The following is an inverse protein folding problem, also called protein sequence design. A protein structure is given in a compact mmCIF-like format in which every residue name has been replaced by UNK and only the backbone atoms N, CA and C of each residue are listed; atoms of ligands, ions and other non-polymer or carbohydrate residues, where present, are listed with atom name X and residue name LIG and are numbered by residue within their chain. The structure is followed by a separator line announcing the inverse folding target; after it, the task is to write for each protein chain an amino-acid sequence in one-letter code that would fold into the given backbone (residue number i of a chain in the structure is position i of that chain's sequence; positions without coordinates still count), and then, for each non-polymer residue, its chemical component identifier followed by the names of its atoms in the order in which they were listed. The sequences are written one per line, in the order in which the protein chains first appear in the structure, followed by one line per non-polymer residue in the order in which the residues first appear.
data_IF_542404245026
#
_entry.id   IF_542404245026
#
_cell.length_a   1.000
_cell.length_b   1.000
_cell.length_c   1.000
_cell.angle_alpha   90.00
_cell.angle_beta   90.00
_cell.angle_gamma   90.00
#
_symmetry.space_group_name_H-M   'P 1'
#
loop_
_entity.id
_entity.type
_entity.pdbx_description
1 polymer ?
#
# COMPACT_ATOMS: atom_id res chain seq x y z
N UNK A 1 -18.51 -0.23 -40.01
CA UNK A 1 -17.70 0.83 -39.63
C UNK A 1 -16.82 1.56 -40.10
N UNK A 2 -15.41 2.93 -39.82
CA UNK A 2 -14.58 2.62 -40.88
C UNK A 2 -13.40 2.01 -41.12
N UNK A 3 -13.53 1.52 -41.96
CA UNK A 3 -11.83 0.21 -42.38
C UNK A 3 -10.84 1.72 -42.17
N UNK A 4 -10.22 1.08 -41.22
CA UNK A 4 -8.95 2.18 -41.14
C UNK A 4 -7.87 1.41 -42.04
N UNK A 5 -7.70 2.03 -43.40
CA UNK A 5 -6.24 1.93 -44.20
C UNK A 5 -5.39 1.76 -43.86
N UNK A 6 -4.64 0.52 -43.39
CA UNK A 6 -3.35 -0.16 -42.68
C UNK A 6 -2.28 0.47 -43.76
N UNK A 7 -1.46 1.70 -42.93
CA UNK A 7 -0.16 2.23 -43.67
C UNK A 7 0.72 1.21 -43.52
N UNK A 8 1.37 1.65 -44.93
CA UNK A 8 2.45 0.57 -45.01
C UNK A 8 3.25 0.97 -43.75
N UNK A 9 4.36 0.15 -43.65
CA UNK A 9 5.40 0.53 -42.42
C UNK A 9 6.68 1.04 -43.16
N UNK A 10 7.48 2.18 -42.15
CA UNK A 10 8.58 2.75 -42.44
C UNK A 10 10.01 1.65 -43.60
N UNK A 11 10.56 1.95 -44.18
CA UNK A 11 11.22 1.43 -44.88
C UNK A 11 12.56 1.00 -44.01
N UNK A 12 12.77 -0.66 -43.77
CA UNK A 12 12.98 -1.09 -42.62
C UNK A 12 13.11 -1.53 -41.12
N UNK A 13 11.27 -1.51 -41.20
CA UNK A 13 10.95 -1.82 -39.89
C UNK A 13 10.44 -3.42 -40.42
N UNK A 14 10.16 -4.20 -39.81
CA UNK A 14 9.77 -5.89 -40.00
C UNK A 14 8.16 -5.12 -38.96
N UNK A 15 7.44 -5.79 -39.65
CA UNK A 15 6.02 -5.65 -38.98
C UNK A 15 6.08 -6.99 -37.82
N UNK A 16 5.37 -6.16 -36.94
CA UNK A 16 5.53 -6.96 -35.38
C UNK A 16 4.60 -8.46 -35.84
N UNK A 17 5.01 -9.37 -35.01
CA UNK A 17 4.69 -11.14 -35.64
C UNK A 17 3.41 -11.56 -34.78
N UNK A 18 2.42 -11.61 -34.62
CA UNK A 18 1.12 -12.31 -34.35
C UNK A 18 1.44 -13.69 -33.76
N UNK A 19 1.01 -13.59 -32.42
CA UNK A 19 1.63 -14.60 -31.54
C UNK A 19 0.23 -15.73 -31.45
N UNK A 20 0.01 -16.60 -32.66
CA UNK A 20 -1.09 -17.83 -31.75
C UNK A 20 -1.12 -18.63 -31.21
N UNK A 21 -1.93 -18.78 -30.43
CA UNK A 21 -2.26 -19.84 -29.50
C UNK A 21 -3.77 -20.78 -30.06
N UNK A 22 -3.29 -22.33 -29.90
CA UNK A 22 -4.39 -23.02 -29.79
C UNK A 22 -4.59 -23.59 -28.25
N UNK A 23 -5.95 -23.19 -28.54
CA UNK A 23 -6.68 -23.26 -27.64
C UNK A 23 -7.77 -24.60 -27.24
N UNK A 24 -7.28 -25.64 -26.38
CA UNK A 24 -8.03 -26.64 -26.11
C UNK A 24 -9.29 -26.85 -25.40
N UNK A 25 -9.93 -27.32 -25.61
CA UNK A 25 -11.09 -27.36 -24.22
C UNK A 25 -11.16 -26.97 -22.99
N UNK A 26 -9.86 -27.80 -22.39
CA UNK A 26 -9.60 -27.33 -20.93
C UNK A 26 -8.65 -26.19 -20.89
N UNK A 27 -8.23 -25.89 -21.86
CA UNK A 27 -7.80 -24.00 -22.04
C UNK A 27 -8.87 -23.17 -21.61
N UNK A 28 -9.46 -23.63 -22.46
CA UNK A 28 -10.89 -22.15 -22.81
C UNK A 28 -11.81 -22.15 -21.23
N UNK A 29 -11.82 -23.75 -20.53
CA UNK A 29 -13.18 -23.51 -19.48
C UNK A 29 -12.27 -22.85 -18.34
N UNK A 30 -10.61 -23.24 -18.12
CA UNK A 30 -9.63 -22.23 -17.05
C UNK A 30 -9.98 -20.72 -17.50
N UNK A 31 -9.99 -20.34 -18.50
CA UNK A 31 -9.96 -18.64 -19.01
C UNK A 31 -11.23 -18.60 -18.87
N UNK A 32 -12.11 -19.13 -19.20
CA UNK A 32 -13.88 -18.40 -18.03
C UNK A 32 -14.00 -18.55 -16.84
N UNK A 33 -13.07 -20.11 -16.06
CA UNK A 33 -12.72 -19.57 -14.60
C UNK A 33 -12.13 -18.03 -14.27
N UNK A 34 -11.01 -18.25 -14.96
CA UNK A 34 -10.24 -17.09 -14.94
C UNK A 34 -11.00 -15.85 -14.57
N UNK A 35 -11.60 -15.84 -16.04
CA UNK A 35 -12.86 -14.78 -15.79
C UNK A 35 -13.47 -13.99 -14.81
N UNK A 36 -14.34 -15.43 -14.37
CA UNK A 36 -15.11 -14.97 -13.10
C UNK A 36 -14.66 -14.74 -12.13
N UNK A 37 -13.30 -15.34 -11.78
CA UNK A 37 -12.15 -14.98 -10.62
C UNK A 37 -11.77 -13.66 -10.56
N UNK A 38 -11.76 -13.22 -11.75
CA UNK A 38 -10.97 -11.74 -11.44
C UNK A 38 -12.26 -10.69 -11.45
N UNK A 39 -13.34 -11.22 -11.80
CA UNK A 39 -14.61 -10.71 -12.15
C UNK A 39 -14.86 -10.25 -10.65
N UNK A 40 -15.04 -11.14 -9.63
CA UNK A 40 -15.19 -10.93 -8.66
C UNK A 40 -14.64 -10.40 -7.35
N UNK A 41 -13.19 -10.65 -7.72
CA UNK A 41 -11.79 -9.78 -7.42
C UNK A 41 -12.24 -8.21 -7.62
N UNK A 42 -12.33 -7.81 -8.79
CA UNK A 42 -12.59 -6.70 -9.36
C UNK A 42 -14.04 -5.60 -8.27
N UNK A 43 -14.94 -6.62 -8.12
CA UNK A 43 -16.12 -6.37 -7.48
C UNK A 43 -16.17 -6.19 -5.96
N UNK A 44 -15.21 -6.80 -5.41
CA UNK A 44 -14.37 -6.85 -4.08
C UNK A 44 -13.94 -5.78 -3.73
N UNK A 45 -12.89 -5.19 -4.45
CA UNK A 45 -12.18 -4.48 -4.37
C UNK A 45 -12.73 -2.74 -4.36
N UNK A 46 -12.36 -2.42 -2.93
CA UNK A 46 -12.71 -0.85 -2.69
C UNK A 46 -11.59 0.12 -3.07
N UNK A 47 -11.14 0.71 -3.94
CA UNK A 47 -10.35 1.18 -4.23
C UNK A 47 -10.28 2.83 -4.56
N UNK A 48 -10.02 3.57 -3.57
CA UNK A 48 -9.75 5.38 -4.09
C UNK A 48 -8.40 6.11 -4.30
N UNK A 49 -8.23 6.75 -5.53
CA UNK A 49 -6.95 7.81 -5.13
C UNK A 49 -7.73 9.62 -4.66
N UNK A 50 -6.73 9.93 -4.13
CA UNK A 50 -6.85 11.15 -3.50
C UNK A 50 -5.58 12.24 -3.52
N UNK A 51 -5.70 13.22 -3.67
CA UNK A 51 -4.95 14.50 -3.81
C UNK A 51 -5.07 15.40 -2.92
N UNK A 52 -4.38 15.39 -1.82
CA UNK A 52 -4.16 15.98 -0.56
C UNK A 52 -3.58 17.44 -0.94
N UNK A 53 -3.85 18.60 -0.95
CA UNK A 53 -3.35 19.59 -1.50
C UNK A 53 -3.45 21.05 -1.06
N UNK A 54 -3.26 20.24 0.63
CA UNK A 54 -3.32 21.63 1.47
C UNK A 54 -2.05 21.78 2.06
N UNK A 55 -1.28 20.82 2.19
CA UNK A 55 0.38 20.80 1.61
C UNK A 55 1.23 19.86 1.47
N UNK A 56 2.79 20.13 1.18
CA UNK A 56 3.11 18.43 1.11
C UNK A 56 4.45 18.38 2.02
N UNK A 57 5.70 17.60 1.23
CA UNK A 57 6.78 17.22 2.48
C UNK A 57 7.40 18.99 3.11
N UNK A 58 6.74 20.16 2.27
CA UNK A 58 7.07 21.50 2.81
C UNK A 58 7.20 21.41 4.02
N UNK A 59 6.14 21.45 4.56
CA UNK A 59 5.76 21.42 6.02
C UNK A 59 6.63 20.35 6.98
N UNK A 60 6.27 19.35 6.98
CA UNK A 60 7.13 18.28 7.89
C UNK A 60 8.89 18.92 7.95
N UNK A 61 9.44 19.09 6.48
CA UNK A 61 10.82 19.22 6.23
C UNK A 61 10.97 20.85 7.22
N UNK A 62 9.94 21.98 7.42
CA UNK A 62 10.18 22.81 7.64
C UNK A 62 10.50 23.10 8.99
N UNK A 63 9.93 22.00 10.19
CA UNK A 63 9.50 21.36 11.12
C UNK A 63 10.94 20.13 11.70
N UNK A 64 11.86 20.22 10.49
CA UNK A 64 12.98 19.16 11.02
C UNK A 64 12.22 17.74 11.02
N UNK A 65 11.01 17.45 10.51
CA UNK A 65 10.38 15.94 11.15
C UNK A 65 10.43 15.06 9.54
N UNK A 66 11.04 14.17 9.45
CA UNK A 66 10.78 13.24 8.20
C UNK A 66 9.02 12.67 7.44
N UNK A 67 9.30 13.65 6.60
CA UNK A 67 7.42 13.16 5.91
C UNK A 67 6.79 12.05 5.81
N UNK A 68 7.92 11.45 5.45
CA UNK A 68 7.28 9.89 5.59
C UNK A 68 6.74 9.32 7.20
N UNK A 69 7.59 9.41 8.33
CA UNK A 69 7.36 9.62 9.57
C UNK A 69 5.96 10.06 9.85
N UNK A 70 6.16 11.50 9.16
CA UNK A 70 4.77 12.55 9.77
C UNK A 70 3.69 11.80 9.02
N UNK A 71 3.08 10.98 8.11
CA UNK A 71 2.21 11.00 7.70
C UNK A 71 2.37 9.59 8.29
N UNK A 72 2.89 8.38 8.25
CA UNK A 72 2.96 7.15 8.78
C UNK A 72 2.10 7.63 10.44
N UNK A 73 2.36 8.28 11.22
CA UNK A 73 1.54 8.88 12.53
C UNK A 73 0.56 9.30 12.22
N UNK A 74 0.15 10.33 11.48
CA UNK A 74 -1.10 10.71 10.89
C UNK A 74 -1.96 9.48 10.28
N UNK A 75 -2.01 8.46 10.17
CA UNK A 75 -2.11 7.37 9.51
C UNK A 75 -2.87 6.25 10.81
N UNK A 76 -1.46 6.48 11.83
CA UNK A 76 -1.90 5.81 13.04
C UNK A 76 -3.06 6.45 13.74
N UNK A 77 -3.02 7.60 13.86
CA UNK A 77 -3.76 8.45 14.37
C UNK A 77 -5.42 8.31 13.46
N UNK A 78 -5.44 8.25 12.68
CA UNK A 78 -6.56 8.02 11.61
C UNK A 78 -7.23 6.31 11.99
N UNK A 79 -6.22 5.70 12.09
CA UNK A 79 -6.74 4.09 12.06
C UNK A 79 -7.55 4.05 13.85
N UNK A 80 -6.60 4.83 14.56
CA UNK A 80 -7.38 4.72 16.09
C UNK A 80 -8.12 5.55 16.19
N UNK A 81 -8.34 7.04 15.59
CA UNK A 81 -10.01 7.56 15.48
C UNK A 81 -10.97 6.43 14.98
N UNK A 82 -10.87 5.03 14.27
CA UNK A 82 -11.94 4.66 13.41
C UNK A 82 -12.15 3.50 14.49
N UNK A 83 -10.61 3.17 14.81
CA UNK A 83 -11.36 1.20 15.51
C UNK A 83 -10.83 1.46 17.03
N UNK A 84 -10.27 3.04 17.86
CA UNK A 84 -10.23 2.65 19.11
C UNK A 84 -8.73 1.99 19.59
N UNK A 85 -8.14 1.31 18.38
CA UNK A 85 -7.35 0.88 18.68
C UNK A 85 -5.82 1.31 17.83
N UNK A 86 -4.89 0.90 18.32
CA UNK A 86 -3.58 1.86 17.70
C UNK A 86 -2.86 0.17 17.45
N UNK A 87 -2.28 0.05 15.65
CA UNK A 87 -2.07 -0.89 14.55
C UNK A 87 -0.48 -1.07 15.05
N UNK A 88 0.45 -2.02 14.81
CA UNK A 88 1.61 -1.90 14.88
C UNK A 88 2.16 -1.20 14.27
N UNK A 89 2.65 0.21 15.06
CA UNK A 89 3.75 1.43 14.60
C UNK A 89 4.95 1.38 13.88
N UNK A 90 5.02 1.46 12.92
CA UNK A 90 6.04 1.78 11.97
C UNK A 90 6.92 2.44 12.39
N UNK A 91 7.15 3.29 13.32
CA UNK A 91 8.01 4.39 13.84
C UNK A 91 9.76 3.82 14.41
N UNK A 92 9.90 2.74 14.11
CA UNK A 92 11.27 2.04 14.11
C UNK A 92 11.90 3.12 13.17
N UNK A 93 12.64 3.59 13.54
CA UNK A 93 13.85 4.52 12.32
C UNK A 93 14.09 3.62 11.44
N UNK A 94 13.47 4.00 10.27
CA UNK A 94 13.39 3.82 8.81
C UNK A 94 15.04 3.36 8.45
N UNK A 95 15.74 4.14 9.11
CA UNK A 95 17.34 3.91 9.19
C UNK A 95 18.01 2.48 9.17
N UNK A 96 17.24 1.92 10.48
CA UNK A 96 18.02 0.37 11.04
C UNK A 96 17.54 -0.36 10.36
N UNK A 97 16.63 -0.48 9.79
CA UNK A 97 15.45 -1.24 9.23
C UNK A 97 16.31 -1.09 7.47
N UNK A 98 16.44 -0.06 7.16
CA UNK A 98 17.46 -0.18 5.69
C UNK A 98 18.36 -0.84 5.92
N UNK A 99 19.49 -0.44 6.91
CA UNK A 99 20.64 -1.37 7.01
C UNK A 99 20.53 -2.86 7.14
N UNK A 100 19.25 -3.32 7.17
CA UNK A 100 19.51 -5.17 7.50
C UNK A 100 19.08 -5.12 9.14
N UNK A 101 18.30 -4.50 9.91
CA UNK A 101 18.43 -4.65 10.92
C UNK A 101 16.72 -4.08 11.68
N UNK A 102 16.26 -4.93 10.55
CA UNK A 102 14.31 -5.28 10.93
C UNK A 102 14.84 -7.17 11.02
N UNK A 103 13.80 -6.90 12.23
CA UNK A 103 13.29 -8.75 12.26
C UNK A 103 12.94 -9.72 11.59
N UNK A 104 11.79 -9.03 10.88
CA UNK A 104 10.83 -9.84 9.87
C UNK A 104 11.53 -10.80 8.94
N UNK A 105 12.32 -10.30 8.38
CA UNK A 105 13.13 -11.16 7.05
C UNK A 105 14.49 -11.71 7.99
N UNK A 106 14.69 -11.71 9.08
CA UNK A 106 15.46 -12.68 9.92
C UNK A 106 14.66 -13.87 10.64
N UNK A 107 13.21 -13.52 11.23
CA UNK A 107 12.54 -14.43 11.89
C UNK A 107 11.93 -15.27 10.60
N UNK A 108 11.56 -14.96 9.26
CA UNK A 108 11.35 -15.84 8.60
C UNK A 108 12.76 -16.32 7.83
N UNK A 109 13.77 -15.97 8.05
CA UNK A 109 14.58 -16.99 7.37
C UNK A 109 15.07 -18.04 8.00
N UNK A 110 15.27 -17.88 9.73
CA UNK A 110 15.18 -18.77 10.49
C UNK A 110 13.54 -19.88 10.38
N UNK A 111 13.01 -19.41 10.46
CA UNK A 111 11.67 -20.07 10.08
C UNK A 111 11.82 -20.85 8.97
N UNK A 112 11.95 -20.22 7.87
CA UNK A 112 12.37 -21.24 6.53
C UNK A 112 13.26 -22.22 6.49
N UNK A 113 14.65 -22.25 7.15
CA UNK A 113 15.74 -23.14 7.89
C UNK A 113 15.55 -23.88 8.94
N UNK A 114 14.74 -23.82 9.35
CA UNK A 114 14.03 -24.78 10.45
C UNK A 114 13.36 -25.84 9.30
N UNK A 115 12.24 -25.69 8.91
CA UNK A 115 11.54 -26.35 8.51
C UNK A 115 12.48 -27.42 7.18
N UNK A 116 13.24 -26.07 6.37
CA UNK A 116 14.16 -27.06 5.15
C UNK A 116 14.81 -28.17 5.87
N UNK A 117 15.24 -28.43 7.23
CA UNK A 117 16.23 -29.16 7.83
C UNK A 117 15.36 -30.14 8.74
N UNK A 118 13.77 -30.05 8.63
CA UNK A 118 13.03 -30.91 9.58
C UNK A 118 13.29 -30.85 11.34
N UNK A 119 13.27 -29.42 11.29
CA UNK A 119 13.58 -29.21 12.95
C UNK A 119 12.40 -28.47 13.26
N UNK A 120 11.88 -28.56 14.69
CA UNK A 120 10.69 -28.49 14.94
C UNK A 120 10.90 -27.03 14.85
N UNK A 121 9.82 -25.96 14.77
CA UNK A 121 9.50 -24.40 15.32
C UNK A 121 10.08 -23.86 16.73
N UNK A 122 10.51 -22.87 16.81
CA UNK A 122 10.58 -22.58 18.14
C UNK A 122 8.98 -21.91 18.84
N UNK A 123 8.73 -22.32 20.23
CA UNK A 123 7.88 -21.52 20.34
C UNK A 123 7.37 -20.24 20.34
N UNK A 124 8.31 -19.49 20.42
CA UNK A 124 8.34 -17.98 19.77
C UNK A 124 7.41 -18.23 18.63
N UNK A 125 7.80 -18.81 17.26
CA UNK A 125 7.74 -18.93 16.00
C UNK A 125 6.28 -19.62 15.87
N UNK A 126 5.97 -19.89 16.45
CA UNK A 126 4.51 -20.85 16.98
C UNK A 126 3.95 -20.02 18.04
N UNK A 127 3.91 -19.27 18.54
CA UNK A 127 3.46 -18.26 19.14
C UNK A 127 1.92 -17.34 18.80
N UNK A 128 1.04 -17.52 19.50
CA UNK A 128 0.07 -16.31 18.75
C UNK A 128 -0.21 -14.95 18.53
N UNK A 129 0.92 -14.71 19.75
CA UNK A 129 1.34 -12.97 19.70
C UNK A 129 2.31 -13.23 17.94
N UNK A 130 3.00 -14.39 17.87
CA UNK A 130 4.31 -13.71 16.64
C UNK A 130 3.48 -14.05 15.73
N UNK A 131 2.36 -14.96 15.42
CA UNK A 131 1.03 -15.11 14.14
C UNK A 131 0.50 -13.30 14.10
N UNK A 132 -0.10 -13.03 14.89
CA UNK A 132 -0.68 -11.92 15.14
C UNK A 132 0.43 -10.56 14.39
N UNK A 133 1.32 -10.71 14.89
CA UNK A 133 2.58 -9.70 14.42
C UNK A 133 3.04 -9.82 12.99
N UNK A 134 2.50 -10.95 12.28
CA UNK A 134 2.39 -11.03 10.76
C UNK A 134 1.51 -10.59 10.18
N UNK A 135 0.23 -9.94 10.81
CA UNK A 135 -1.09 -10.16 10.30
C UNK A 135 -1.18 -8.78 10.24
N UNK A 136 -1.03 -7.72 9.31
CA UNK A 136 -0.94 -6.57 8.78
C UNK A 136 -2.19 -5.31 8.05
N UNK A 137 -3.26 -5.71 9.11
CA UNK A 137 -4.52 -5.04 8.98
C UNK A 137 -4.16 -3.30 8.16
N UNK A 138 -2.77 -2.86 8.19
CA UNK A 138 -2.72 -1.97 7.92
C UNK A 138 -1.85 -2.17 6.87
N UNK A 139 -1.50 -2.28 5.90
CA UNK A 139 -0.25 -2.36 4.85
C UNK A 139 -0.03 -1.12 3.65
N UNK A 140 1.08 -0.64 4.43
CA UNK A 140 1.49 0.89 3.30
C UNK A 140 2.87 0.60 3.19
N UNK A 141 2.80 1.74 1.67
CA UNK A 141 4.57 1.71 1.30
C UNK A 141 4.61 3.73 0.44
N UNK A 142 5.64 4.04 0.46
CA UNK A 142 5.82 4.83 0.20
C UNK A 142 6.72 5.04 -1.11
N UNK A 143 6.22 5.95 -2.37
CA UNK A 143 6.54 5.76 -3.69
C UNK A 143 6.70 6.74 -4.17
N UNK A 144 7.82 7.16 -3.89
CA UNK A 144 8.38 8.93 -4.03
C UNK A 144 8.48 8.88 -5.31
N UNK A 145 7.78 9.89 -5.99
CA UNK A 145 8.80 10.25 -7.65
C UNK A 145 8.28 11.42 -7.99
N UNK A 146 9.10 11.83 -9.19
CA UNK A 146 9.14 13.88 -9.76
C UNK A 146 7.54 13.85 -10.27
N UNK A 147 6.94 12.56 -10.96
CA UNK A 147 5.98 12.92 -11.39
C UNK A 147 4.57 12.98 -11.09
N UNK A 148 3.33 13.37 -11.04
CA UNK A 148 2.14 13.36 -10.51
C UNK A 148 1.64 11.84 -10.34
N UNK A 149 2.32 10.46 -10.15
CA UNK A 149 1.77 9.47 -9.82
C UNK A 149 1.50 9.09 -8.71
N UNK A 150 0.99 7.70 -8.53
CA UNK A 150 0.32 7.13 -7.69
C UNK A 150 0.48 5.53 -7.57
N UNK A 151 1.12 4.88 -6.80
CA UNK A 151 0.95 3.24 -7.13
C UNK A 151 -0.21 2.99 -6.14
N UNK A 152 -1.03 2.02 -6.41
CA UNK A 152 -2.10 1.25 -5.33
C UNK A 152 -1.97 -0.07 -5.80
N UNK A 153 -2.04 -0.79 -4.72
CA UNK A 153 -2.22 -2.47 -4.03
C UNK A 153 -3.25 -2.58 -3.08
N UNK A 154 -3.74 -3.91 -3.66
CA UNK A 154 -4.81 -4.53 -2.43
C UNK A 154 -4.48 -4.46 -1.21
N UNK A 155 -5.46 -4.63 0.35
CA UNK A 155 -5.08 -5.19 1.11
C UNK A 155 -4.14 -6.69 1.14
N UNK A 156 -3.11 -6.87 1.94
CA UNK A 156 -3.05 -8.15 1.98
C UNK A 156 -3.55 -8.90 3.30
N UNK A 157 -4.70 -8.84 4.22
CA UNK A 157 -5.39 -9.06 4.41
C UNK A 157 -7.07 -8.80 4.67
N UNK A 158 -8.01 -9.86 4.48
CA UNK A 158 -8.84 -9.47 4.63
C UNK A 158 -9.85 -8.54 4.87
N UNK A 159 -9.77 -8.03 6.23
CA UNK A 159 -10.19 -6.78 7.24
C UNK A 159 -9.27 -6.03 7.33
N UNK A 160 -8.33 -5.65 5.95
CA UNK A 160 -7.26 -4.81 5.86
C UNK A 160 -7.36 -3.86 4.96
N UNK A 161 -6.40 -2.85 5.11
CA UNK A 161 -6.29 -1.81 4.17
C UNK A 161 -4.70 -2.28 3.37
N UNK A 162 -4.88 -1.35 2.29
CA UNK A 162 -3.77 -1.06 1.33
C UNK A 162 -3.75 0.06 1.21
N UNK A 163 -2.25 1.00 1.89
CA UNK A 163 -2.47 2.61 1.43
C UNK A 163 -0.99 2.65 1.17
N UNK A 164 -0.80 3.43 -0.23
CA UNK A 164 0.19 4.02 -0.76
C UNK A 164 0.15 5.72 -1.04
N UNK A 165 1.97 6.15 -0.83
CA UNK A 165 1.27 7.64 -1.33
C UNK A 165 2.77 8.05 -1.80
N UNK A 166 2.40 9.23 -2.46
CA UNK A 166 3.49 10.19 -2.59
C UNK A 166 3.78 11.31 -2.38
N UNK A 167 4.87 11.72 -1.38
CA UNK A 167 4.78 12.72 -1.14
C UNK A 167 5.55 14.05 -1.97
N UNK A 168 4.46 15.49 -2.83
CA UNK A 168 5.48 15.69 -3.26
C UNK A 168 5.53 17.51 -2.81
N UNK A 169 6.12 18.03 -3.25
CA UNK A 169 6.03 19.50 -2.33
C UNK A 169 5.27 20.05 -1.23
N UNK A 170 3.88 20.13 -2.36
CA UNK A 170 3.11 21.17 -2.14
C UNK A 170 1.87 20.47 -1.62
N UNK A 171 2.29 18.84 -2.27
CA UNK A 171 0.79 18.07 -2.23
C UNK A 171 1.13 16.56 -2.25
N UNK A 172 0.41 15.64 -1.33
CA UNK A 172 0.44 14.20 -1.21
C UNK A 172 -0.58 13.85 -1.93
N UNK A 173 0.07 12.52 -2.84
CA UNK A 173 -1.19 11.61 -3.35
C UNK A 173 -1.19 10.56 -2.06
N UNK A 174 -2.69 10.03 -2.45
CA UNK A 174 -2.88 8.53 -1.51
C UNK A 174 -3.48 7.79 -2.36
N UNK A 175 -2.89 6.42 -2.43
CA UNK A 175 -4.43 5.36 -2.79
C UNK A 175 -4.40 4.56 -1.55
N UNK A 176 -5.57 4.77 -1.24
CA UNK A 176 -6.31 3.61 -0.76
C UNK A 176 -7.01 2.66 -0.72
N UNK A 177 -6.95 1.46 -0.32
CA UNK A 177 -7.99 0.24 -0.64
C UNK A 177 -7.70 -0.91 0.43
N UNK A 178 -9.28 -1.08 0.27
CA UNK A 178 -9.76 -2.19 1.37
C UNK A 178 -10.77 -2.99 0.64
N UNK A 179 -11.16 -4.45 1.12
CA UNK A 179 -12.08 -5.28 1.03
C UNK A 179 -13.76 -4.84 1.10
N UNK A 180 -14.55 -5.08 -0.27
CA UNK A 180 -16.13 -4.71 0.32
C UNK A 180 -16.56 -5.87 1.03
N UNK A 181 -15.77 -7.16 0.88
CA UNK A 181 -16.53 -8.59 1.65
C UNK A 181 -16.12 -7.72 3.48
N UNK A 182 -15.48 -7.11 3.61
CA UNK A 182 -15.24 -6.52 5.24
C UNK A 182 -15.80 -5.31 5.29
N UNK A 183 -16.89 -5.76 5.97
CA UNK A 183 -18.64 -4.27 6.24
C UNK A 183 -17.58 -3.48 7.78
N UNK A 184 -16.54 -3.68 8.14
CA UNK A 184 -15.71 -2.52 9.21
C UNK A 184 -14.77 -1.84 8.71
N UNK A 185 -14.71 -2.39 6.90
CA UNK A 185 -13.31 -1.64 6.29
C UNK A 185 -14.35 -0.92 5.08
N UNK A 186 -13.41 0.53 5.28
CA UNK A 186 -13.84 1.39 3.79
C UNK A 186 -13.01 2.29 3.69
N UNK A 187 -12.34 2.32 2.33
CA UNK A 187 -11.06 3.26 1.60
C UNK A 187 -11.63 4.78 1.94
N UNK A 188 -12.48 5.09 1.78
CA UNK A 188 -13.30 6.67 1.98
C UNK A 188 -13.33 7.21 3.40
N UNK A 189 -13.87 6.53 4.45
CA UNK A 189 -13.69 6.50 5.40
C UNK A 189 -12.29 6.74 6.10
N UNK A 190 -11.51 5.63 6.03
CA UNK A 190 -10.19 6.03 6.15
C UNK A 190 -9.23 7.11 5.63
N UNK A 191 -9.45 7.45 4.33
CA UNK A 191 -8.82 8.52 3.79
C UNK A 191 -9.32 9.99 4.44
N UNK A 192 -11.27 10.09 4.83
CA UNK A 192 -11.18 11.50 5.45
C UNK A 192 -10.36 11.49 6.66
N UNK A 193 -10.99 10.16 7.83
CA UNK A 193 -9.44 10.26 9.25
C UNK A 193 -8.32 11.20 9.12
N UNK A 194 -7.41 10.38 7.93
CA UNK A 194 -6.15 10.81 7.19
C UNK A 194 -5.93 12.07 6.97
N UNK A 195 -6.77 12.32 6.27
CA UNK A 195 -7.01 14.16 5.85
C UNK A 195 -6.94 14.76 7.09
N UNK A 196 -7.95 14.71 8.10
CA UNK A 196 -8.25 14.98 8.96
C UNK A 196 -6.52 14.75 10.18
N UNK A 197 -6.37 14.40 10.18
CA UNK A 197 -5.26 13.54 11.17
C UNK A 197 -4.03 14.78 10.58
N UNK A 198 -3.62 14.66 9.18
CA UNK A 198 -2.78 15.09 8.56
C UNK A 198 -2.42 16.84 9.03
N UNK A 199 -3.90 17.53 9.00
CA UNK A 199 -4.43 19.27 9.34
C UNK A 199 -4.15 19.51 10.96
N UNK A 200 -4.78 18.24 11.85
CA UNK A 200 -4.75 18.33 13.20
C UNK A 200 -2.89 18.63 13.22
N UNK A 201 -2.46 17.37 12.54
CA UNK A 201 -1.18 17.37 12.93
C UNK A 201 0.02 18.70 12.64
N UNK A 202 -0.46 19.23 11.64
CA UNK A 202 -0.14 20.33 10.94
C UNK A 202 -0.17 21.65 12.12
N UNK A 203 -1.61 21.70 12.78
CA UNK A 203 -2.27 22.70 13.22
C UNK A 203 -1.46 23.11 14.94
N UNK A 204 -0.88 21.66 15.08
CA UNK A 204 -0.11 21.44 16.38
C UNK A 204 1.37 21.66 16.13
N UNK A 205 1.97 21.25 14.67
CA UNK A 205 3.41 21.91 14.89
C UNK A 205 3.45 23.61 14.85
N UNK A 206 1.89 24.00 14.27
CA UNK A 206 2.15 25.89 14.32
C UNK A 206 1.76 26.16 15.29
N UNK A 207 1.24 25.50 16.52
CA UNK A 207 0.32 25.92 17.63
C UNK A 207 2.18 26.33 18.67
N UNK A 208 2.74 25.14 18.36
CA UNK A 208 3.81 24.57 19.03
C UNK A 208 4.95 25.35 18.78
N UNK A 209 5.48 26.33 17.70
CA UNK A 209 5.92 27.71 17.53
C UNK A 209 5.10 28.58 18.00
N UNK A 210 4.12 28.82 18.02
CA UNK A 210 3.67 30.49 18.62
C UNK A 210 3.85 30.32 20.34
N UNK A 211 4.32 29.23 21.04
CA UNK A 211 4.35 29.01 22.16
C UNK A 211 5.53 29.23 22.87
N UNK A 212 6.75 29.20 21.67
CA UNK A 212 7.66 29.20 21.85
C UNK A 212 8.50 30.97 21.93
N UNK A 213 7.02 32.00 21.84
CA UNK A 213 7.67 32.89 22.20
C UNK A 213 7.19 33.59 23.43
#
# INVERSE_FOLDING_TARGET
EKDTQESSPAPGVTLPIRLDFVLSPDVSDMMISSCQALDSTIQDLDLIGFIFDIFGKNIPKANKLSPDAFIQVALQLAYYRMYGQSQQLHLRESTEVIKGQGIDRHFLGLKLIALENGIDLSKLLTDPVFESSCYWQLSTSQVPTKSENILCFAPVVPDGYGVCYNPMEKSMLFAVSAWNSCPDTNAAKLYSHLKEALIDAQDILMQSQNSNL
#
